data_IF_280169631060
#
_entry.id   IF_280169631060
#
_cell.length_a   1.000
_cell.length_b   1.000
_cell.length_c   1.000
_cell.angle_alpha   90.00
_cell.angle_beta   90.00
_cell.angle_gamma   90.00
#
_symmetry.space_group_name_H-M   'P 1'
#
loop_
_entity.id
_entity.type
_entity.pdbx_description
1 polymer ?
#
# COMPACT_ATOMS: atom_id res chain seq x y z
N UNK A 1 -20.41 9.97 16.91
CA UNK A 1 -19.61 9.74 15.31
C UNK A 1 -19.95 8.49 15.31
N UNK A 2 -20.14 8.09 13.60
CA UNK A 2 -19.93 6.60 12.96
C UNK A 2 -18.62 6.12 12.98
N UNK A 3 -18.49 4.71 13.85
CA UNK A 3 -17.10 4.31 13.84
C UNK A 3 -16.54 4.14 12.05
N UNK A 4 -15.61 4.78 12.02
CA UNK A 4 -14.41 4.50 10.77
C UNK A 4 -14.43 2.99 10.30
N UNK A 5 -15.13 2.08 9.78
CA UNK A 5 -14.91 1.26 8.99
C UNK A 5 -14.20 1.03 7.12
N UNK A 6 -12.91 0.36 7.31
CA UNK A 6 -12.09 1.03 6.05
C UNK A 6 -11.39 -0.17 5.31
N UNK A 7 -11.99 0.47 4.20
CA UNK A 7 -11.20 -1.08 3.09
C UNK A 7 -10.11 -0.17 2.94
N UNK A 8 -9.01 -1.16 2.64
CA UNK A 8 -7.35 -0.80 2.37
C UNK A 8 -6.92 -0.58 1.26
N UNK A 9 -6.65 0.13 -0.04
CA UNK A 9 -5.76 -0.40 -0.88
C UNK A 9 -4.44 -0.70 -0.72
N UNK A 10 -3.89 -2.21 -1.18
CA UNK A 10 -3.26 -2.84 -0.03
C UNK A 10 -2.41 -3.09 -1.70
N UNK A 11 -0.94 -3.41 -1.41
CA UNK A 11 -0.06 -4.03 -2.27
C UNK A 11 0.98 -4.82 -2.07
N UNK A 12 0.75 -4.80 -0.46
CA UNK A 12 2.08 -5.63 0.13
C UNK A 12 3.26 -5.05 0.12
N UNK A 13 3.74 -4.11 -0.17
CA UNK A 13 5.02 -3.28 0.07
C UNK A 13 5.01 -2.19 1.12
N UNK A 14 5.76 -1.39 1.21
CA UNK A 14 5.98 -0.60 2.48
C UNK A 14 4.83 0.43 2.74
N UNK A 15 4.21 1.27 1.94
CA UNK A 15 3.24 2.41 1.82
C UNK A 15 1.93 1.55 2.80
N UNK A 16 1.96 0.84 1.92
CA UNK A 16 0.09 0.20 2.34
C UNK A 16 0.28 -0.26 3.69
N UNK A 17 1.35 -1.12 3.82
CA UNK A 17 1.65 -1.84 5.02
C UNK A 17 2.06 -0.58 6.53
N UNK A 18 2.38 0.18 6.38
CA UNK A 18 2.75 1.14 6.94
C UNK A 18 1.09 2.37 7.10
N UNK A 19 0.24 2.34 6.39
CA UNK A 19 -1.07 2.78 6.25
C UNK A 19 -1.91 1.97 7.15
N UNK A 20 -1.56 0.51 7.22
CA UNK A 20 -2.25 0.31 7.69
C UNK A 20 -2.23 0.19 9.06
N UNK A 21 -0.89 0.01 9.53
CA UNK A 21 0.14 0.34 10.76
C UNK A 21 -0.75 2.22 11.12
N UNK A 22 -0.56 2.53 10.93
CA UNK A 22 -1.02 3.84 11.06
C UNK A 22 -2.57 3.99 11.22
N UNK A 23 -3.21 3.26 10.64
CA UNK A 23 -4.65 3.32 11.36
C UNK A 23 -5.17 2.59 12.09
N UNK A 24 -4.18 1.04 12.52
CA UNK A 24 -4.37 0.54 13.97
C UNK A 24 -4.09 1.15 15.17
N UNK A 25 -2.62 2.00 14.74
CA UNK A 25 -2.68 3.13 15.94
C UNK A 25 -3.57 3.85 16.39
N UNK A 26 -5.03 4.61 15.48
CA UNK A 26 -5.82 5.41 15.67
C UNK A 26 -7.01 4.72 15.59
N UNK A 27 -6.90 3.02 15.94
CA UNK A 27 -7.77 2.60 16.77
C UNK A 27 -8.86 2.57 15.51
N UNK A 28 -8.93 2.62 14.56
CA UNK A 28 -9.66 2.78 12.97
C UNK A 28 -9.12 0.87 12.34
N UNK A 29 -10.78 0.53 12.52
CA UNK A 29 -10.47 -0.86 12.32
C UNK A 29 -10.85 -0.98 10.37
N UNK A 30 -9.64 -1.68 9.94
CA UNK A 30 -9.83 -2.01 8.57
C UNK A 30 -10.44 -3.16 8.40
N UNK A 31 -12.16 -3.62 7.73
CA UNK A 31 -12.74 -4.74 7.50
C UNK A 31 -12.15 -5.45 5.98
N UNK A 32 -11.12 -5.44 5.18
CA UNK A 32 -10.59 -5.80 4.10
C UNK A 32 -9.43 -4.84 3.08
N UNK A 33 -9.01 -5.81 2.96
CA UNK A 33 -8.29 -5.43 1.68
C UNK A 33 -8.44 -5.47 0.69
N UNK A 34 -8.27 -4.68 -0.60
CA UNK A 34 -7.97 -4.39 -1.87
C UNK A 34 -7.04 -4.24 -2.15
N UNK A 35 -6.81 -5.51 -3.78
CA UNK A 35 -5.14 -4.88 -4.51
C UNK A 35 -6.33 -5.47 -6.37
N UNK A 36 -5.91 -4.48 -7.02
CA UNK A 36 -5.86 -4.68 -8.57
C UNK A 36 -5.16 -5.58 -9.17
N UNK A 37 -5.68 -6.63 -10.06
CA UNK A 37 -5.05 -7.54 -10.57
C UNK A 37 -5.73 -7.23 -12.18
N UNK A 38 -4.59 -7.39 -13.19
CA UNK A 38 -5.10 -7.62 -14.79
C UNK A 38 -5.66 -8.69 -14.81
N UNK A 39 -7.02 -8.55 -15.95
CA UNK A 39 -7.59 -9.90 -16.18
C UNK A 39 -7.11 -10.77 -17.07
N UNK A 40 -5.93 -10.36 -17.51
CA UNK A 40 -5.29 -11.62 -18.06
C UNK A 40 -3.77 -11.67 -17.66
N UNK A 41 -3.70 -11.53 -17.14
CA UNK A 41 -1.99 -12.08 -16.84
C UNK A 41 -2.36 -12.71 -14.77
N UNK A 42 -3.31 -12.20 -14.23
CA UNK A 42 -3.67 -12.82 -12.98
C UNK A 42 -2.46 -11.66 -11.95
N UNK A 43 -1.64 -10.98 -12.09
CA UNK A 43 -0.63 -10.26 -11.91
C UNK A 43 -1.17 -8.90 -11.45
N UNK A 44 -0.71 -8.40 -10.26
CA UNK A 44 -0.67 -7.18 -9.22
C UNK A 44 -0.63 -6.24 -10.35
N UNK A 45 -1.68 -5.01 -10.05
CA UNK A 45 -1.01 -3.84 -11.36
C UNK A 45 0.35 -2.93 -10.70
N UNK A 46 -0.10 -3.24 -9.22
CA UNK A 46 1.41 -2.33 -8.78
C UNK A 46 2.43 -2.90 -8.80
N UNK A 47 2.46 -4.36 -9.13
CA UNK A 47 3.84 -4.59 -8.47
C UNK A 47 4.43 -6.43 -8.96
N UNK A 48 3.42 -6.71 -10.08
CA UNK A 48 3.82 -7.85 -10.64
C UNK A 48 4.14 -9.37 -9.89
N UNK A 49 3.35 -8.75 -8.53
CA UNK A 49 3.71 -9.81 -7.27
C UNK A 49 2.40 -11.08 -7.56
N UNK A 50 2.60 -12.73 -7.41
CA UNK A 50 2.17 -13.73 -7.68
C UNK A 50 0.85 -13.51 -6.74
N UNK A 51 -0.71 -13.30 -7.05
CA UNK A 51 -1.81 -13.02 -6.08
C UNK A 51 -2.00 -14.04 -4.47
N UNK A 52 -1.21 -15.75 -5.07
CA UNK A 52 -0.57 -16.31 -3.87
C UNK A 52 0.49 -15.79 -2.19
N UNK A 53 2.04 -14.66 -3.43
CA UNK A 53 1.81 -13.85 -1.98
C UNK A 53 1.29 -12.91 -1.04
N UNK A 54 0.82 -12.14 -1.55
CA UNK A 54 -0.44 -11.27 -0.71
C UNK A 54 -1.52 -12.04 -0.43
N UNK A 55 -1.88 -13.15 -0.75
CA UNK A 55 -2.60 -13.93 0.01
C UNK A 55 -2.46 -14.45 1.35
N UNK A 56 -0.95 -15.03 1.44
CA UNK A 56 -0.35 -15.61 2.26
C UNK A 56 0.11 -14.08 3.69
N UNK A 57 0.58 -13.13 2.94
CA UNK A 57 0.51 -11.85 3.67
C UNK A 57 -0.60 -11.42 4.30
N UNK A 58 -1.57 -11.46 3.53
CA UNK A 58 -3.33 -10.63 4.24
C UNK A 58 -3.62 -11.71 5.23
N UNK A 59 -3.61 -13.13 4.80
CA UNK A 59 -3.74 -13.94 6.07
C UNK A 59 -2.63 -14.25 7.43
N UNK A 60 -1.70 -13.69 6.97
CA UNK A 60 -0.47 -13.48 8.17
C UNK A 60 -1.15 -12.45 9.02
N UNK A 61 -1.86 -11.31 8.20
CA UNK A 61 -2.00 -9.77 9.02
C UNK A 61 -4.13 -10.77 10.08
N UNK A 62 -4.13 -11.43 9.13
CA UNK A 62 -5.68 -11.58 9.72
C UNK A 62 -6.60 -10.61 8.67
N UNK A 63 -6.65 -10.39 7.92
CA UNK A 63 -7.27 -9.25 7.51
C UNK A 63 -7.78 -9.53 5.70
N UNK A 64 -8.84 -10.24 5.78
CA UNK A 64 -9.19 -10.40 4.26
C UNK A 64 -9.41 -9.75 3.29
N UNK A 65 -8.28 -10.45 1.90
CA UNK A 65 -7.74 -9.61 0.69
C UNK A 65 -9.15 -9.87 -0.62
N UNK A 66 -8.79 -8.81 -0.91
CA UNK A 66 -10.54 -8.46 -2.33
C UNK A 66 -9.31 -9.00 -3.78
N UNK A 67 -9.50 -9.21 -4.64
CA UNK A 67 -8.82 -8.85 -5.68
C UNK A 67 -9.97 -8.76 -7.09
N UNK A 68 -9.50 -7.33 -7.37
CA UNK A 68 -10.21 -6.58 -7.92
C UNK A 68 -9.66 -6.66 -9.47
N UNK A 69 -10.37 -7.87 -10.37
CA UNK A 69 -9.58 -7.64 -11.52
C UNK A 69 -9.82 -6.68 -12.43
N UNK A 70 -9.41 -5.98 -13.21
CA UNK A 70 -8.98 -4.69 -14.16
C UNK A 70 -8.62 -4.70 -14.95
N UNK A 71 -8.67 -4.08 -16.69
CA UNK A 71 -7.88 -3.93 -17.71
C UNK A 71 -7.87 -2.30 -17.39
N UNK A 72 -6.70 -1.74 -18.46
CA UNK A 72 -5.70 -0.26 -18.70
C UNK A 72 -7.38 0.46 -19.24
N UNK A 73 -8.14 -0.11 -19.90
CA UNK A 73 -9.41 0.95 -20.25
C UNK A 73 -10.46 1.18 -19.60
N UNK A 74 -10.44 0.06 -18.48
CA UNK A 74 -11.74 0.49 -17.54
C UNK A 74 -11.14 0.43 -15.80
N UNK A 75 -9.79 0.30 -15.45
CA UNK A 75 -9.11 0.83 -14.04
C UNK A 75 -10.10 1.87 -13.17
N UNK A 76 -10.34 3.00 -13.59
CA UNK A 76 -11.58 3.27 -12.63
C UNK A 76 -12.72 3.01 -12.89
N UNK A 77 -13.03 2.69 -13.29
CA UNK A 77 -14.58 1.95 -13.47
C UNK A 77 -14.45 0.99 -12.84
N UNK A 78 -13.64 -0.02 -12.77
CA UNK A 78 -13.98 -1.78 -12.24
C UNK A 78 -13.21 -1.01 -11.28
N UNK A 79 -12.73 -0.28 -10.63
CA UNK A 79 -12.01 -0.18 -9.30
C UNK A 79 -13.24 0.72 -8.25
N UNK A 80 -14.13 1.39 -9.33
CA UNK A 80 -15.80 1.95 -8.41
C UNK A 80 -16.36 0.78 -8.16
N UNK A 81 -16.60 0.37 -9.40
CA UNK A 81 -17.84 -1.11 -9.48
C UNK A 81 -17.39 -1.57 -8.15
N UNK A 82 -16.12 -2.46 -7.73
CA UNK A 82 -15.37 -3.40 -6.89
C UNK A 82 -15.72 -2.62 -5.84
N UNK A 83 -15.75 -1.24 -5.22
CA UNK A 83 -16.31 -1.37 -3.83
C UNK A 83 -17.67 -0.75 -3.82
N UNK A 84 -18.46 -0.35 -4.58
CA UNK A 84 -19.81 -0.31 -4.51
C UNK A 84 -20.07 -1.88 -4.07
N UNK A 85 -19.42 -2.96 -4.84
CA UNK A 85 -20.09 -4.43 -4.42
C UNK A 85 -19.37 -4.85 -3.10
N UNK A 86 -18.10 -4.46 -2.64
CA UNK A 86 -17.96 -4.32 -1.17
C UNK A 86 -18.89 -3.82 -0.17
N UNK A 87 -19.01 -2.47 -0.65
CA UNK A 87 -20.02 -1.91 0.75
C UNK A 87 -21.14 -3.33 0.78
N UNK A 88 -22.10 -4.06 -0.38
CA UNK A 88 -22.70 -5.04 0.05
C UNK A 88 -21.93 -5.87 1.26
N UNK A 89 -20.98 -5.86 1.13
CA UNK A 89 -20.66 -7.61 2.01
C UNK A 89 -19.91 -6.71 3.37
N UNK A 90 -19.12 -5.75 3.44
CA UNK A 90 -18.87 -5.20 4.38
C UNK A 90 -19.36 -3.56 5.11
N UNK A 91 -19.64 -3.61 6.26
CA UNK A 91 -19.96 -2.17 6.80
C UNK A 91 -19.23 -0.90 6.54
N UNK A 92 -18.82 -0.74 5.69
CA UNK A 92 -17.11 -0.44 4.98
C UNK A 92 -17.61 1.53 4.76
N UNK A 93 -17.45 2.46 4.90
CA UNK A 93 -17.78 3.89 4.76
C UNK A 93 -16.46 4.62 4.21
N UNK A 94 -15.65 3.76 4.33
CA UNK A 94 -13.85 5.00 4.25
C UNK A 94 -13.07 3.49 2.96
N UNK A 95 -12.31 4.72 2.15
CA UNK A 95 -11.00 3.87 1.99
C UNK A 95 -9.98 4.38 2.23
N UNK A 96 -9.09 3.94 2.60
CA UNK A 96 -7.63 4.32 2.51
C UNK A 96 -6.34 4.10 1.57
N UNK A 97 -5.32 4.74 1.26
CA UNK A 97 -4.40 4.64 0.22
C UNK A 97 -3.13 4.93 0.86
N UNK A 98 -2.09 4.33 -0.08
CA UNK A 98 -0.47 4.46 0.46
C UNK A 98 -0.16 5.79 0.21
N UNK A 99 -0.56 6.80 -0.77
CA UNK A 99 0.15 7.62 -1.49
C UNK A 99 0.66 8.67 -0.65
N UNK A 100 1.51 9.57 -0.70
CA UNK A 100 2.45 10.02 -0.13
C UNK A 100 2.29 11.37 0.05
N UNK A 101 2.83 11.75 -1.14
CA UNK A 101 2.45 13.51 -1.24
C UNK A 101 2.53 13.64 -2.72
N UNK A 102 2.12 12.97 -3.91
CA UNK A 102 2.09 12.49 -5.16
C UNK A 102 0.27 13.12 -5.55
N UNK A 103 0.00 14.54 -5.62
CA UNK A 103 -1.23 15.03 -5.87
C UNK A 103 -2.17 14.50 -6.85
N UNK A 104 -1.73 14.09 -7.95
CA UNK A 104 -2.47 13.38 -9.03
C UNK A 104 -3.11 11.98 -8.66
N UNK A 105 -2.24 11.23 -7.50
CA UNK A 105 -3.05 10.34 -7.19
C UNK A 105 -4.01 10.32 -6.28
N UNK A 106 -3.70 11.05 -5.12
CA UNK A 106 -4.69 11.97 -4.22
C UNK A 106 -5.91 12.37 -4.96
N UNK A 107 -6.00 13.16 -6.03
CA UNK A 107 -7.04 13.63 -6.35
C UNK A 107 -7.83 12.01 -7.08
N UNK A 108 -7.09 11.11 -8.12
CA UNK A 108 -7.57 10.17 -8.38
C UNK A 108 -8.20 9.06 -7.25
N UNK A 109 -7.21 8.90 -6.30
CA UNK A 109 -7.99 8.60 -5.15
C UNK A 109 -10.13 8.83 -4.68
N UNK A 110 -9.46 10.38 -4.15
CA UNK A 110 -10.95 11.36 -4.00
C UNK A 110 -11.91 10.95 -4.70
N UNK A 111 -11.56 11.31 -5.85
CA UNK A 111 -12.81 11.22 -7.33
C UNK A 111 -12.96 9.55 -6.85
N UNK A 112 -12.40 8.60 -6.73
CA UNK A 112 -12.79 6.87 -7.13
C UNK A 112 -13.72 6.73 -5.73
N UNK A 113 -13.46 7.07 -4.69
CA UNK A 113 -14.07 7.33 -3.05
C UNK A 113 -15.46 7.77 -3.15
N UNK A 114 -15.09 9.55 -3.88
CA UNK A 114 -16.40 10.27 -4.02
C UNK A 114 -17.27 9.52 -5.08
N UNK A 115 -16.71 8.79 -5.81
CA UNK A 115 -17.67 8.06 -6.90
C UNK A 115 -18.58 6.65 -6.25
N UNK A 116 -17.55 5.95 -5.18
CA UNK A 116 -18.36 4.90 -4.24
C UNK A 116 -18.95 5.18 -3.36
N UNK A 117 -19.22 6.36 -2.94
CA UNK A 117 -19.48 7.14 -1.79
C UNK A 117 -19.46 6.75 -0.34
N UNK A 118 -17.83 6.88 -0.36
CA UNK A 118 -16.79 6.08 0.65
C UNK A 118 -15.97 7.81 1.08
N UNK A 119 -16.01 7.87 2.51
CA UNK A 119 -14.67 9.03 2.48
C UNK A 119 -12.90 8.42 2.18
N UNK A 120 -12.30 8.94 1.75
CA UNK A 120 -10.87 9.06 1.20
C UNK A 120 -10.00 9.30 2.51
N UNK A 121 -8.85 8.28 3.11
CA UNK A 121 -8.02 8.47 4.17
C UNK A 121 -6.35 8.57 3.36
N UNK A 122 -5.81 9.10 3.65
CA UNK A 122 -4.46 8.92 3.50
C UNK A 122 -3.52 9.34 4.95
N UNK A 123 -3.12 8.35 5.48
CA UNK A 123 -2.73 8.14 7.00
C UNK A 123 -1.34 7.91 6.77
N UNK A 124 -0.34 8.97 5.35
CA UNK A 124 0.53 9.24 5.35
C UNK A 124 1.13 9.89 4.52
N UNK A 125 -0.07 10.39 4.06
CA UNK A 125 0.17 11.72 3.45
C UNK A 125 0.92 12.50 4.55
N UNK A 126 2.18 13.01 3.51
CA UNK A 126 3.03 14.30 4.04
C UNK A 126 3.67 14.88 3.13
N UNK A 127 4.32 16.36 3.59
CA UNK A 127 5.35 17.16 2.68
C UNK A 127 6.87 16.53 2.35
N UNK A 128 6.97 16.99 0.93
CA UNK A 128 8.35 15.65 0.49
C UNK A 128 9.36 15.85 1.54
N UNK A 129 9.44 16.91 2.07
CA UNK A 129 10.68 17.25 3.09
C UNK A 129 10.29 16.14 4.08
N UNK A 130 9.52 15.69 4.58
CA UNK A 130 9.11 14.83 5.66
C UNK A 130 9.05 13.34 5.17
N UNK A 131 9.71 12.93 3.61
CA UNK A 131 9.33 11.67 3.45
C UNK A 131 10.32 10.32 4.34
N UNK A 132 11.50 11.16 4.52
CA UNK A 132 12.68 10.29 5.52
C UNK A 132 12.09 10.20 6.75
N UNK A 133 10.90 11.30 7.46
CA UNK A 133 10.92 10.76 8.33
C UNK A 133 10.38 9.22 8.87
N UNK A 134 8.99 9.45 7.99
CA UNK A 134 8.41 8.00 7.36
C UNK A 134 9.20 6.89 7.60
N UNK A 135 10.04 6.90 6.54
CA UNK A 135 10.92 5.51 6.64
C UNK A 135 11.67 5.67 7.59
N UNK A 136 12.26 6.58 8.15
CA UNK A 136 12.86 6.04 9.67
C UNK A 136 11.83 5.29 10.69
N UNK A 137 10.56 6.20 10.93
CA UNK A 137 9.47 5.58 11.14
C UNK A 137 9.08 4.15 11.38
N UNK A 138 9.18 3.73 9.57
CA UNK A 138 8.86 2.62 9.42
C UNK A 138 9.70 1.44 9.66
N UNK A 139 11.15 1.56 9.67
CA UNK A 139 11.99 0.97 10.51
C UNK A 139 12.30 0.84 11.81
N UNK A 140 11.79 2.04 12.37
CA UNK A 140 11.70 1.98 13.54
C UNK A 140 10.44 1.21 14.56
N UNK A 141 9.68 1.67 13.94
CA UNK A 141 8.45 0.68 14.04
C UNK A 141 8.37 -1.09 14.10
N UNK A 142 9.77 -1.40 13.33
CA UNK A 142 10.19 -2.96 13.20
C UNK A 142 9.78 -3.96 12.31
N UNK A 143 9.54 -3.29 10.88
CA UNK A 143 8.64 -3.36 10.26
C UNK A 143 9.92 -4.55 9.43
N UNK A 144 9.82 -5.57 8.80
CA UNK A 144 10.97 -5.85 7.91
C UNK A 144 10.73 -6.19 6.63
N UNK A 145 11.52 -5.63 5.69
CA UNK A 145 10.94 -5.27 4.16
C UNK A 145 12.30 -5.77 3.32
N UNK A 146 12.19 -5.85 2.27
CA UNK A 146 12.94 -6.19 1.14
C UNK A 146 12.67 -5.28 -0.02
N UNK A 147 13.88 -4.85 -0.78
CA UNK A 147 13.50 -4.48 -2.34
C UNK A 147 13.25 -5.53 -3.23
N UNK A 148 11.96 -5.70 -4.15
CA UNK A 148 11.64 -6.52 -5.05
C UNK A 148 11.77 -6.42 -6.44
N UNK A 149 12.29 -4.86 -7.04
CA UNK A 149 11.74 -3.76 -8.01
C UNK A 149 12.78 -2.81 -8.11
N UNK A 150 13.38 -2.11 -8.74
CA UNK A 150 14.02 -1.40 -9.19
C UNK A 150 13.59 -0.40 -10.39
N UNK A 151 13.71 1.04 -10.53
CA UNK A 151 13.66 1.62 -11.94
C UNK A 151 15.08 1.88 -11.87
N UNK A 152 15.78 0.89 -12.98
CA UNK A 152 17.27 0.98 -13.39
C UNK A 152 17.37 2.18 -14.12
N UNK A 153 16.99 3.18 -14.54
CA UNK A 153 17.28 4.26 -14.38
C UNK A 153 17.81 5.26 -13.39
N UNK A 154 16.97 4.92 -11.99
CA UNK A 154 17.26 5.70 -11.23
C UNK A 154 17.68 4.55 -9.77
N UNK A 155 17.99 3.90 -9.56
CA UNK A 155 18.76 2.87 -8.89
C UNK A 155 19.34 2.10 -9.78
N UNK A 156 20.50 1.57 -8.87
CA UNK A 156 21.35 0.41 -9.83
C UNK A 156 20.39 -0.90 -9.37
N UNK A 157 20.64 -1.98 -10.10
CA UNK A 157 19.81 -3.21 -10.04
C UNK A 157 20.30 -4.38 -8.79
N UNK A 158 21.76 -3.56 -8.08
CA UNK A 158 21.68 -4.01 -6.97
C UNK A 158 21.24 -4.02 -5.59
N UNK A 159 20.48 -3.06 -6.11
CA UNK A 159 19.47 -2.70 -4.54
C UNK A 159 18.28 -4.01 -4.34
N UNK A 160 18.25 -4.26 -5.47
CA UNK A 160 16.98 -5.71 -5.25
C UNK A 160 17.53 -6.38 -4.37
N UNK A 161 17.06 -7.07 -3.52
CA UNK A 161 17.27 -7.79 -2.33
C UNK A 161 17.58 -7.23 -1.09
N UNK A 162 17.99 -6.12 -1.07
CA UNK A 162 18.38 -4.94 0.19
C UNK A 162 17.41 -4.95 1.24
N UNK A 163 17.22 -5.20 2.59
CA UNK A 163 16.54 -4.75 3.62
C UNK A 163 16.22 -3.55 3.86
N UNK A 164 15.25 -3.20 4.35
CA UNK A 164 14.95 -1.87 4.26
C UNK A 164 15.29 -1.77 5.95
N UNK A 165 16.53 -1.35 6.42
CA UNK A 165 17.47 -1.32 7.82
C UNK A 165 17.67 0.54 8.22
N UNK A 166 18.50 0.61 8.85
CA UNK A 166 19.36 1.77 8.65
C UNK A 166 20.28 1.68 7.61
N UNK A 167 20.75 0.58 7.19
CA UNK A 167 22.11 0.73 5.95
C UNK A 167 21.09 1.19 4.69
N UNK A 168 20.21 0.65 4.45
CA UNK A 168 19.42 1.08 3.80
C UNK A 168 18.83 2.82 3.97
N UNK A 169 18.71 3.56 4.74
CA UNK A 169 18.37 4.69 5.26
C UNK A 169 19.39 5.58 4.43
N UNK A 170 20.78 5.67 5.23
CA UNK A 170 21.97 5.89 5.11
C UNK A 170 22.27 5.75 3.85
N UNK A 171 22.18 4.70 2.87
CA UNK A 171 22.71 4.75 1.49
C UNK A 171 21.54 5.62 0.62
N UNK A 172 20.11 5.38 0.87
CA UNK A 172 19.14 5.77 -0.06
C UNK A 172 19.50 7.60 0.19
N UNK A 173 19.89 7.86 1.45
CA UNK A 173 20.01 9.67 1.10
C UNK A 173 21.49 10.04 0.45
N UNK A 174 22.33 9.33 0.01
CA UNK A 174 23.03 9.69 -0.90
C UNK A 174 23.03 9.37 -2.63
N UNK A 175 21.43 9.04 -2.77
CA UNK A 175 20.86 9.18 -3.72
C UNK A 175 19.94 10.43 -4.25
N UNK A 176 19.40 10.90 -5.41
CA UNK A 176 19.05 11.57 -6.15
C UNK A 176 17.52 11.15 -6.20
N UNK A 177 16.49 10.30 -5.04
CA UNK A 177 15.66 9.64 -5.51
C UNK A 177 14.69 9.91 -4.10
N UNK A 178 13.43 9.84 -3.90
CA UNK A 178 12.39 9.30 -3.30
C UNK A 178 13.07 8.79 -1.92
N UNK A 179 13.12 8.87 -0.75
CA UNK A 179 13.73 7.80 0.43
C UNK A 179 12.59 6.59 0.37
N UNK A 180 10.92 7.29 -0.27
CA UNK A 180 9.98 6.09 0.25
C UNK A 180 9.49 5.58 -1.04
N UNK A 181 10.52 5.95 -2.36
CA UNK A 181 10.43 5.47 -3.68
C UNK A 181 8.79 5.89 -4.01
N UNK A 182 8.40 6.81 -3.87
CA UNK A 182 6.84 7.46 -4.18
C UNK A 182 6.62 7.30 -5.47
N UNK A 183 7.72 7.93 -6.49
CA UNK A 183 7.39 8.14 -7.77
C UNK A 183 7.77 6.71 -8.72
N UNK A 184 8.19 5.50 -7.88
CA UNK A 184 8.52 3.91 -8.67
C UNK A 184 9.98 4.00 -8.50
N UNK A 185 10.73 4.30 -8.04
CA UNK A 185 11.99 4.53 -7.65
C UNK A 185 12.27 2.87 -7.03
N UNK A 186 11.45 2.46 -6.23
CA UNK A 186 12.01 0.82 -5.80
C UNK A 186 10.31 0.44 -5.25
N UNK A 187 10.30 -0.75 -5.41
CA UNK A 187 9.34 -1.52 -4.95
C UNK A 187 9.71 -2.76 -3.78
N UNK A 188 8.54 -2.55 -2.65
CA UNK A 188 9.26 -3.83 -1.40
C UNK A 188 8.29 -4.92 -1.58
N UNK A 189 8.65 -5.84 -0.85
CA UNK A 189 7.37 -6.73 -0.53
C UNK A 189 7.87 -6.79 1.02
N UNK A 190 6.59 -6.45 2.20
CA UNK A 190 6.88 -6.54 3.83
C UNK A 190 6.43 -8.12 4.37
N UNK A 191 7.52 -8.63 5.00
CA UNK A 191 7.50 -9.96 5.45
C UNK A 191 7.19 -9.85 6.73
N UNK A 192 7.11 -9.09 7.52
CA UNK A 192 7.04 -9.33 9.43
C UNK A 192 6.90 -7.69 9.44
N UNK A 193 6.43 -7.58 10.71
CA UNK A 193 6.29 -6.32 11.18
C UNK A 193 5.29 -5.94 12.60
N UNK A 194 4.79 -5.61 13.04
CA UNK A 194 3.95 -4.96 13.90
C UNK A 194 2.28 -5.42 13.56
N UNK A 195 1.92 -5.43 12.20
CA UNK A 195 0.94 -5.49 11.82
C UNK A 195 0.70 -7.34 11.74
N UNK A 196 1.35 -7.77 11.63
CA UNK A 196 1.25 -9.53 11.69
C UNK A 196 1.34 -10.04 12.41
N UNK A 197 0.35 -10.85 12.34
CA UNK A 197 0.48 -11.90 13.47
C UNK A 197 1.76 -12.49 14.06
N UNK A 198 1.88 -12.88 15.25
CA UNK A 198 2.92 -13.61 15.93
C UNK A 198 2.18 -14.51 16.10
N UNK A 199 3.61 -15.49 15.23
CA UNK A 199 3.17 -17.08 15.09
C UNK A 199 2.64 -17.82 16.80
N UNK A 200 1.88 -18.25 16.32
CA UNK A 200 1.21 -19.13 18.57
C UNK A 200 2.19 -19.88 18.46
#
# INVERSE_FOLDING_TARGET
>A
MTKKEVVLSFSGGKDSCFTLYKLQQQNIKVSCLITTIWQQSQATVAHDEKRAKLEAQASSIGIPIHFMETDFATYTEDFVRNLKQLKRQYPINSIAFGDIYLDGHREWGEQVANKAGLEPLYPIWTEQEKVLDLLHEFVGAGFKAEVIKVDQTKLPESWVGRKLDQFFINDILQKDVCPMGESGEYHTAVYEGPIFKKGE
#
